data_IF_704526271999
#
_entry.id   IF_704526271999
#
_cell.length_a   1.000
_cell.length_b   1.000
_cell.length_c   1.000
_cell.angle_alpha   90.00
_cell.angle_beta   90.00
_cell.angle_gamma   90.00
#
_symmetry.space_group_name_H-M   'P 1'
#
loop_
_entity.id
_entity.type
_entity.pdbx_description
1 polymer ?
#
# COMPACT_ATOMS: atom_id res chain seq x y z
N UNK A 1 -26.99 6.89 37.62
CA UNK A 1 -25.95 5.58 37.51
C UNK A 1 -24.55 6.43 37.34
N UNK A 2 -23.58 6.14 37.94
CA UNK A 2 -22.38 7.12 37.90
C UNK A 2 -21.69 5.86 36.98
N UNK A 3 -21.65 5.84 35.91
CA UNK A 3 -20.81 4.99 34.85
C UNK A 3 -18.77 4.79 35.21
N UNK A 4 -18.69 3.81 35.63
CA UNK A 4 -17.53 3.99 35.86
C UNK A 4 -16.34 3.89 35.39
N UNK A 5 -15.83 4.73 34.77
CA UNK A 5 -14.75 4.91 33.51
C UNK A 5 -13.54 4.58 34.22
N UNK A 6 -12.58 3.69 33.91
CA UNK A 6 -11.40 3.07 34.10
C UNK A 6 -10.17 3.11 33.71
N UNK A 7 -9.17 2.85 33.52
CA UNK A 7 -8.44 2.39 32.76
C UNK A 7 -8.12 1.26 31.53
N UNK A 8 -9.50 0.14 32.72
CA UNK A 8 -9.43 -1.21 31.33
C UNK A 8 -10.81 -0.54 30.28
N UNK A 9 -11.14 1.02 30.96
CA UNK A 9 -12.26 1.26 29.62
C UNK A 9 -11.11 1.48 28.27
N UNK A 10 -9.92 1.79 27.96
CA UNK A 10 -9.10 2.67 27.20
C UNK A 10 -8.67 1.77 26.55
N UNK A 11 -9.60 1.96 25.31
CA UNK A 11 -9.18 0.89 24.00
C UNK A 11 -8.49 1.34 23.11
N UNK A 12 -7.16 0.26 23.21
CA UNK A 12 -5.36 1.00 21.79
C UNK A 12 -5.87 0.19 20.78
N UNK A 13 -6.25 0.70 19.74
CA UNK A 13 -6.48 0.65 18.29
C UNK A 13 -4.88 0.15 17.51
N UNK A 14 -4.69 -0.82 16.55
CA UNK A 14 -3.09 -1.34 16.73
C UNK A 14 -3.21 -1.55 14.74
N UNK A 15 -2.54 -1.63 14.18
CA UNK A 15 -2.29 -2.42 13.10
C UNK A 15 -3.25 -1.42 12.38
N UNK A 16 -3.76 -1.57 11.46
CA UNK A 16 -4.88 -0.91 10.27
C UNK A 16 -6.34 -1.03 11.12
N UNK A 17 -6.55 -1.06 12.38
CA UNK A 17 -7.94 -1.45 12.85
C UNK A 17 -8.62 0.36 13.39
N UNK A 18 -7.46 1.14 13.25
CA UNK A 18 -8.50 2.44 13.74
C UNK A 18 -8.50 3.01 12.27
N UNK A 19 -8.22 2.53 11.02
CA UNK A 19 -8.63 2.98 9.53
C UNK A 19 -10.27 2.48 9.60
N UNK A 20 -10.09 1.13 9.84
CA UNK A 20 -11.30 0.38 9.21
C UNK A 20 -12.66 1.11 10.34
N UNK A 21 -12.31 1.56 11.91
CA UNK A 21 -12.83 1.84 12.52
C UNK A 21 -13.43 3.71 12.42
N UNK A 22 -12.70 3.85 11.81
CA UNK A 22 -12.73 5.54 11.52
C UNK A 22 -12.05 5.96 9.95
N UNK A 23 -12.75 5.82 9.07
CA UNK A 23 -11.97 5.76 7.48
C UNK A 23 -12.18 7.13 7.55
N UNK A 24 -13.35 8.21 8.10
CA UNK A 24 -13.66 9.17 7.14
C UNK A 24 -12.62 10.15 8.14
N UNK A 25 -11.46 9.31 8.66
CA UNK A 25 -10.43 10.59 9.21
C UNK A 25 -8.78 10.38 8.33
N UNK A 26 -9.03 9.05 7.34
CA UNK A 26 -7.86 8.75 6.42
C UNK A 26 -8.12 8.96 4.82
N UNK A 27 -9.58 9.04 4.74
CA UNK A 27 -9.91 9.18 3.46
C UNK A 27 -11.12 9.80 3.21
N UNK A 28 -11.63 10.36 2.01
CA UNK A 28 -12.96 10.35 1.42
C UNK A 28 -13.85 9.31 1.32
N UNK A 29 -14.80 9.02 2.20
CA UNK A 29 -15.53 8.18 2.31
C UNK A 29 -16.79 8.29 1.54
N UNK A 30 -16.72 8.93 0.28
CA UNK A 30 -18.17 9.46 0.02
C UNK A 30 -18.03 8.48 -1.35
N UNK A 31 -16.40 7.92 -2.02
CA UNK A 31 -16.29 7.44 -3.37
C UNK A 31 -14.98 6.86 -2.99
N UNK A 32 -14.65 5.72 -3.91
CA UNK A 32 -12.91 5.29 -3.31
C UNK A 32 -11.80 5.92 -4.06
N UNK A 33 -12.23 7.49 -5.01
CA UNK A 33 -10.81 8.00 -5.70
C UNK A 33 -10.01 8.02 -4.78
N UNK A 34 -9.94 8.85 -3.60
CA UNK A 34 -9.17 9.09 -2.84
C UNK A 34 -8.36 7.59 -2.65
N UNK A 35 -8.95 6.63 -2.16
CA UNK A 35 -7.75 5.43 -2.18
C UNK A 35 -6.95 4.86 -3.56
N UNK A 36 -7.53 5.18 -4.54
CA UNK A 36 -6.73 4.91 -5.89
C UNK A 36 -5.65 6.51 -5.97
N UNK A 37 -6.30 7.74 -5.79
CA UNK A 37 -5.16 8.37 -5.53
C UNK A 37 -4.08 8.45 -5.04
N UNK A 38 -3.97 7.34 -3.60
CA UNK A 38 -3.00 7.60 -3.02
C UNK A 38 -1.93 6.34 -3.59
N UNK A 39 -2.36 5.44 -4.69
CA UNK A 39 -1.45 4.72 -4.94
C UNK A 39 -1.22 5.16 -6.15
N UNK A 40 -1.26 6.25 -7.28
CA UNK A 40 -1.29 7.17 -7.76
C UNK A 40 0.09 7.88 -7.86
N UNK A 41 -0.38 8.34 -6.61
CA UNK A 41 0.92 9.73 -6.03
C UNK A 41 2.04 8.60 -5.44
N UNK A 42 2.15 7.79 -5.03
CA UNK A 42 2.84 6.93 -4.73
C UNK A 42 4.08 6.69 -6.28
N UNK A 43 2.89 6.32 -7.36
CA UNK A 43 3.39 5.83 -8.47
C UNK A 43 4.16 7.57 -8.99
N UNK A 44 3.86 8.51 -8.85
CA UNK A 44 3.97 9.90 -9.30
C UNK A 44 5.68 9.80 -8.40
N UNK A 45 5.36 9.58 -7.12
CA UNK A 45 6.53 10.20 -6.55
C UNK A 45 8.04 9.37 -6.99
N UNK A 46 7.72 7.76 -7.45
CA UNK A 46 8.92 7.49 -8.25
C UNK A 46 8.99 8.25 -9.34
N UNK A 47 8.45 9.01 -10.47
CA UNK A 47 8.51 10.25 -11.26
C UNK A 47 9.18 10.84 -10.92
N UNK A 48 8.64 11.55 -9.72
CA UNK A 48 9.65 12.95 -9.56
C UNK A 48 10.71 12.53 -8.97
N UNK A 49 11.45 11.24 -8.23
CA UNK A 49 12.65 11.00 -8.17
C UNK A 49 13.16 10.17 -9.53
N UNK A 50 12.96 10.27 -10.36
CA UNK A 50 13.41 10.18 -12.18
C UNK A 50 13.62 8.55 -12.06
N UNK A 51 12.69 7.40 -11.03
CA UNK A 51 12.78 6.07 -11.43
C UNK A 51 11.59 6.02 -12.15
N UNK A 52 10.67 6.32 -12.59
CA UNK A 52 9.35 6.31 -13.19
C UNK A 52 9.45 6.77 -14.77
N UNK A 53 9.12 6.51 -15.48
CA UNK A 53 8.11 7.20 -16.78
C UNK A 53 7.01 6.88 -17.23
N UNK A 54 6.62 5.94 -16.81
CA UNK A 54 4.96 5.41 -17.07
C UNK A 54 4.70 4.58 -15.95
N UNK A 55 3.13 5.37 -15.75
CA UNK A 55 2.03 5.27 -15.20
C UNK A 55 0.91 4.81 -15.69
N UNK A 56 0.00 3.41 -15.63
CA UNK A 56 -0.83 3.33 -16.04
C UNK A 56 -1.99 2.90 -15.31
N UNK A 57 -3.32 3.21 -15.56
CA UNK A 57 -4.80 3.29 -14.55
C UNK A 57 -5.27 2.53 -15.17
N UNK A 58 -5.74 1.31 -15.08
CA UNK A 58 -7.00 0.48 -15.43
C UNK A 58 -8.00 0.33 -14.68
N UNK A 59 -9.03 1.02 -15.30
CA UNK A 59 -10.29 0.17 -14.45
C UNK A 59 -11.22 -0.92 -14.78
N UNK A 60 -11.63 -1.24 -14.01
CA UNK A 60 -11.88 -2.65 -14.49
C UNK A 60 -13.31 -3.06 -14.64
N UNK A 61 -14.04 -3.95 -15.03
CA UNK A 61 -15.62 -3.99 -14.96
C UNK A 61 -16.12 -4.45 -13.40
N UNK A 62 -15.34 -5.02 -13.12
CA UNK A 62 -15.59 -5.08 -11.44
C UNK A 62 -15.74 -4.17 -10.90
N UNK A 63 -15.04 -3.28 -10.77
CA UNK A 63 -14.74 -1.91 -10.29
C UNK A 63 -13.65 -1.61 -9.48
N UNK A 64 -12.92 -2.82 -10.03
CA UNK A 64 -11.34 -2.47 -9.65
C UNK A 64 -10.11 -1.70 -10.34
N UNK A 65 -9.20 -1.20 -9.26
CA UNK A 65 -8.81 -0.60 -10.15
C UNK A 65 -7.03 -0.85 -9.74
N UNK A 66 -6.46 -0.82 -11.11
CA UNK A 66 -4.87 -1.10 -10.96
C UNK A 66 -3.80 -0.04 -11.43
N UNK A 67 -2.91 0.19 -10.47
CA UNK A 67 -2.09 1.07 -10.86
C UNK A 67 -0.68 0.70 -11.01
N UNK A 68 -0.33 0.64 -12.17
CA UNK A 68 0.99 0.37 -12.64
C UNK A 68 2.40 1.12 -12.96
N UNK A 69 3.59 0.92 -12.60
CA UNK A 69 4.74 1.70 -12.75
C UNK A 69 5.88 1.12 -13.03
N UNK A 70 6.56 1.97 -13.79
CA UNK A 70 7.83 1.25 -14.59
C UNK A 70 9.27 1.76 -13.58
N UNK A 71 8.93 2.46 -12.03
CA UNK A 71 9.71 2.48 -10.92
C UNK A 71 10.49 1.56 -10.34
N UNK A 72 11.38 1.49 -9.51
CA UNK A 72 12.08 1.18 -8.55
C UNK A 72 11.57 -0.03 -7.96
N UNK A 73 10.30 -0.21 -7.69
CA UNK A 73 9.57 -1.35 -7.03
C UNK A 73 9.30 -1.30 -5.88
N UNK A 74 8.60 -1.37 -4.95
CA UNK A 74 8.45 -1.34 -3.52
C UNK A 74 9.40 -2.34 -2.68
N UNK A 75 10.27 -2.20 -1.88
CA UNK A 75 11.47 -3.42 -0.69
C UNK A 75 10.79 -4.43 -0.47
N UNK A 76 11.34 -5.49 -0.93
CA UNK A 76 11.05 -6.63 -0.87
C UNK A 76 11.85 -7.54 0.23
N UNK A 77 12.82 -7.04 0.55
CA UNK A 77 13.99 -7.39 1.62
C UNK A 77 13.11 -7.34 3.32
N UNK A 78 14.10 -8.15 4.26
CA UNK A 78 13.46 -8.69 5.49
C UNK A 78 14.14 -7.07 6.47
N UNK A 79 13.19 -5.89 6.54
CA UNK A 79 13.52 -5.30 7.70
C UNK A 79 14.23 -5.70 8.94
N UNK A 80 15.26 -5.26 9.18
CA UNK A 80 15.82 -5.54 10.27
C UNK A 80 15.82 -5.62 11.68
N UNK A 81 14.28 -4.78 11.72
CA UNK A 81 14.03 -4.42 13.07
C UNK A 81 12.53 -5.52 13.49
N UNK A 82 11.32 -5.10 12.31
CA UNK A 82 10.29 -6.12 12.32
C UNK A 82 9.93 -7.22 12.07
N UNK A 83 11.35 -8.00 11.12
CA UNK A 83 11.32 -8.77 10.90
C UNK A 83 10.49 -9.62 9.36
N UNK A 84 9.86 -8.70 9.41
CA UNK A 84 8.82 -8.38 8.03
C UNK A 84 9.26 -8.11 6.87
N UNK A 85 9.38 -8.54 5.30
CA UNK A 85 9.54 -8.15 3.73
C UNK A 85 8.97 -6.56 4.32
N UNK A 86 9.55 -5.51 3.62
CA UNK A 86 9.45 -4.15 3.66
C UNK A 86 8.06 -3.62 3.15
N UNK A 87 7.45 -4.17 1.78
CA UNK A 87 6.50 -4.16 1.20
C UNK A 87 5.12 -4.74 2.44
N UNK A 88 5.60 -5.96 3.18
CA UNK A 88 3.80 -6.27 4.39
C UNK A 88 4.28 -5.17 5.20
N UNK A 89 5.19 -4.24 5.86
CA UNK A 89 5.22 -3.76 6.38
C UNK A 89 4.48 -2.26 6.05
N UNK A 90 5.22 -1.59 4.99
CA UNK A 90 3.87 -0.55 4.17
C UNK A 90 2.70 -0.60 4.06
N UNK A 91 2.21 -2.12 3.70
CA UNK A 91 0.60 -2.32 3.58
C UNK A 91 0.23 -2.38 5.11
N UNK A 92 0.52 -3.43 6.08
CA UNK A 92 0.20 -3.34 7.16
C UNK A 92 0.21 -2.66 8.48
N UNK A 93 1.34 -1.56 8.17
CA UNK A 93 1.48 -0.05 9.61
C UNK A 93 0.63 0.69 9.18
N UNK A 94 0.65 1.63 10.20
CA UNK A 94 0.19 2.95 9.88
C UNK A 94 1.91 3.76 10.16
N UNK A 95 2.20 4.92 9.79
CA UNK A 95 3.24 5.56 9.60
C UNK A 95 4.85 4.75 9.58
N UNK A 96 4.60 4.17 8.37
CA UNK A 96 5.37 3.21 7.95
C UNK A 96 5.56 3.82 6.56
N UNK A 97 6.96 3.99 6.17
CA UNK A 97 7.42 4.33 4.50
C UNK A 97 8.83 5.02 4.71
N UNK A 98 9.03 5.10 3.27
CA UNK A 98 10.84 5.70 3.34
C UNK A 98 10.97 7.18 2.84
N UNK A 99 9.50 7.48 3.33
CA UNK A 99 9.46 9.36 2.98
C UNK A 99 9.65 10.29 3.80
N UNK A 100 9.60 9.81 5.45
CA UNK A 100 10.04 10.71 6.55
C UNK A 100 11.23 11.37 6.53
N UNK A 101 12.54 11.47 5.29
CA UNK A 101 13.59 11.88 5.57
C UNK A 101 13.69 12.62 4.22
N UNK A 102 13.02 14.12 4.50
CA UNK A 102 13.29 15.00 2.73
C UNK A 102 14.15 15.50 2.84
N UNK A 103 15.10 15.81 3.75
CA UNK A 103 16.73 16.38 4.17
C UNK A 103 17.73 16.35 3.92
N UNK A 104 17.90 15.18 4.16
CA UNK A 104 19.67 14.32 4.64
C UNK A 104 20.11 13.41 3.38
N UNK A 105 19.45 12.99 2.09
CA UNK A 105 19.87 11.79 1.20
C UNK A 105 19.15 10.60 2.05
N UNK A 106 17.47 10.76 2.31
CA UNK A 106 16.16 9.90 1.98
C UNK A 106 16.12 9.16 1.08
N UNK A 107 15.10 8.49 0.39
CA UNK A 107 14.88 7.74 -0.73
C UNK A 107 14.23 8.57 -1.69
N UNK A 108 13.87 10.09 -1.38
CA UNK A 108 13.18 10.79 -2.72
C UNK A 108 13.41 12.10 -1.94
N UNK A 109 14.01 13.10 -3.13
CA UNK A 109 13.85 14.11 -2.48
C UNK A 109 12.86 15.34 -2.58
N UNK A 110 11.77 14.87 -3.10
CA UNK A 110 10.54 15.67 -3.10
C UNK A 110 9.97 14.48 -3.55
N UNK A 111 8.53 14.55 -2.71
CA UNK A 111 7.48 13.76 -2.46
C UNK A 111 6.61 14.03 -1.88
N UNK A 112 5.08 14.06 -3.03
CA UNK A 112 3.57 14.43 -1.86
C UNK A 112 3.23 13.76 -0.91
N UNK A 113 3.50 12.17 -0.68
CA UNK A 113 3.05 11.59 0.54
C UNK A 113 4.18 11.45 1.68
N UNK A 114 3.53 12.11 2.34
CA UNK A 114 4.93 12.49 3.86
C UNK A 114 4.44 11.24 5.16
N UNK A 115 3.06 11.06 4.79
CA UNK A 115 2.30 10.35 6.19
C UNK A 115 2.90 8.94 6.44
N UNK A 116 2.91 8.48 5.54
CA UNK A 116 3.49 6.28 5.57
C UNK A 116 1.81 5.90 5.89
N UNK A 117 0.97 6.50 5.31
CA UNK A 117 -0.52 6.20 5.77
C UNK A 117 -1.27 5.71 4.59
N UNK A 118 -1.22 6.66 3.56
CA UNK A 118 -1.87 6.06 2.04
C UNK A 118 -2.34 4.62 1.70
N UNK A 119 -0.86 4.20 1.34
CA UNK A 119 -1.68 2.75 0.87
C UNK A 119 -1.77 1.44 2.16
N UNK A 120 -1.69 1.89 3.30
CA UNK A 120 -2.12 1.06 4.72
C UNK A 120 -3.65 1.55 4.76
N UNK A 121 -4.05 2.74 4.04
CA UNK A 121 -5.63 2.99 4.45
C UNK A 121 -5.78 2.00 3.15
N UNK A 122 -5.75 2.11 2.05
CA UNK A 122 -5.70 1.26 0.93
C UNK A 122 -6.03 0.09 0.71
N UNK A 123 -4.88 -0.50 1.39
CA UNK A 123 -4.95 -2.28 1.97
C UNK A 123 -6.59 -2.64 2.93
N UNK A 124 -6.70 -1.56 4.24
CA UNK A 124 -7.32 -1.41 5.31
C UNK A 124 -8.78 -1.92 4.72
N UNK A 125 -8.64 -0.97 3.22
CA UNK A 125 -10.39 -0.53 3.23
C UNK A 125 -10.84 -1.14 1.85
N UNK A 126 -9.67 -1.89 1.59
CA UNK A 126 -9.91 -2.76 0.61
C UNK A 126 -10.80 -4.52 0.66
N UNK A 127 -11.80 -4.87 -0.34
CA UNK A 127 -11.52 -6.19 0.30
C UNK A 127 -10.80 -7.51 -0.60
N UNK A 128 -9.84 -7.14 -1.13
CA UNK A 128 -9.03 -7.52 -1.71
C UNK A 128 -7.50 -6.27 -2.12
N UNK A 129 -6.47 -6.69 -2.34
CA UNK A 129 -5.50 -5.85 -2.63
C UNK A 129 -4.26 -7.22 -2.97
N UNK A 130 -4.02 -7.48 -4.25
CA UNK A 130 -3.18 -7.79 -5.42
C UNK A 130 -2.24 -7.10 -5.30
N UNK A 131 -0.83 -7.11 -5.09
CA UNK A 131 0.72 -6.50 -5.43
C UNK A 131 1.63 -7.21 -6.20
N UNK A 132 1.89 -7.00 -7.53
CA UNK A 132 2.82 -7.69 -8.09
C UNK A 132 4.27 -6.48 -8.12
N UNK A 133 5.39 -7.00 -7.72
CA UNK A 133 6.73 -6.27 -7.55
C UNK A 133 7.52 -6.77 -8.33
N UNK A 134 8.63 -5.85 -9.47
CA UNK A 134 9.85 -6.08 -10.05
C UNK A 134 10.80 -5.62 -9.77
N UNK A 135 11.91 -6.35 -9.24
CA UNK A 135 12.90 -5.80 -8.44
C UNK A 135 13.66 -6.98 -8.99
N UNK A 136 15.05 -6.47 -8.60
CA UNK A 136 16.39 -7.19 -8.45
C UNK A 136 16.30 -8.53 -10.04
N UNK A 137 15.65 -8.28 -11.28
CA UNK A 137 15.40 -9.49 -11.80
C UNK A 137 14.12 -10.73 -11.58
N UNK A 138 13.70 -9.94 -10.53
CA UNK A 138 12.43 -11.28 -9.71
C UNK A 138 11.20 -10.51 -9.55
N UNK A 139 10.33 -11.68 -9.76
CA UNK A 139 8.68 -10.89 -9.66
C UNK A 139 8.29 -11.68 -8.19
N UNK A 140 7.54 -10.81 -7.79
CA UNK A 140 7.20 -11.11 -6.33
C UNK A 140 5.97 -10.41 -6.31
N UNK A 141 4.35 -11.28 -5.82
CA UNK A 141 3.40 -11.65 -5.14
C UNK A 141 3.08 -11.52 -4.01
N UNK A 142 1.83 -10.64 -3.92
CA UNK A 142 1.31 -10.87 -2.26
C UNK A 142 -0.08 -10.00 -2.53
N UNK A 143 -1.07 -10.74 -1.48
CA UNK A 143 -2.16 -10.67 -1.74
C UNK A 143 -2.69 -10.74 -0.05
N UNK A 144 -3.84 -9.74 -0.24
CA UNK A 144 -4.77 -9.44 1.13
C UNK A 144 -6.12 -9.35 1.26
N UNK A 145 -6.73 -9.37 2.09
CA UNK A 145 -8.19 -9.88 2.14
C UNK A 145 -8.26 -9.35 3.50
N UNK A 146 -9.57 -8.36 3.36
CA UNK A 146 -10.53 -7.39 3.92
C UNK A 146 -8.99 -6.81 5.09
N UNK A 147 -8.09 -5.72 4.40
CA UNK A 147 -7.13 -5.14 4.88
C UNK A 147 -6.57 -6.08 6.07
N UNK A 148 -6.48 -7.41 6.11
CA UNK A 148 -5.84 -8.06 7.31
C UNK A 148 -4.43 -8.67 6.96
N UNK A 149 -4.01 -9.43 7.57
CA UNK A 149 -2.32 -10.08 7.15
C UNK A 149 -2.75 -11.09 5.90
N UNK A 150 -1.09 -11.24 5.25
CA UNK A 150 -1.10 -11.17 3.74
C UNK A 150 -1.82 -12.50 3.83
N UNK A 151 -2.44 -13.07 2.94
CA UNK A 151 -3.21 -14.19 2.78
C UNK A 151 -1.90 -15.13 2.50
N UNK A 152 -0.55 -15.48 2.18
CA UNK A 152 0.45 -16.00 2.30
C UNK A 152 2.15 -15.07 1.86
N UNK A 153 3.05 -15.72 2.58
CA UNK A 153 4.17 -14.81 2.53
C UNK A 153 4.53 -14.42 1.05
N UNK A 154 5.60 -13.44 1.15
CA UNK A 154 6.16 -13.00 -0.39
C UNK A 154 6.58 -13.96 -0.70
N UNK A 155 5.67 -14.46 -2.19
CA UNK A 155 5.97 -15.46 -2.99
C UNK A 155 7.01 -14.62 -4.28
N UNK A 156 7.87 -15.57 -4.34
CA UNK A 156 8.50 -15.42 -5.84
C UNK A 156 7.45 -15.81 -7.04
N UNK A 157 7.43 -15.02 -7.77
CA UNK A 157 6.29 -15.77 -9.37
C UNK A 157 7.03 -15.94 -10.53
N UNK A 158 7.05 -17.13 -10.75
CA UNK A 158 7.67 -17.47 -12.14
C UNK A 158 6.88 -16.65 -12.84
N UNK A 159 7.90 -15.34 -13.69
CA UNK A 159 8.05 -14.60 -14.43
C UNK A 159 6.84 -15.18 -15.52
N UNK A 160 5.33 -14.66 -15.99
CA UNK A 160 4.40 -14.92 -16.32
C UNK A 160 5.13 -14.28 -18.05
N UNK A 161 5.03 -15.12 -19.14
CA UNK A 161 5.18 -14.54 -20.32
C UNK A 161 3.99 -13.22 -20.23
N UNK A 162 4.26 -12.26 -20.97
CA UNK A 162 3.05 -11.32 -21.47
C UNK A 162 2.20 -11.68 -22.02
N UNK A 163 1.00 -12.20 -21.35
CA UNK A 163 -0.21 -13.00 -21.52
C UNK A 163 -1.00 -11.43 -22.04
N UNK A 164 -0.99 -10.98 -23.33
CA UNK A 164 -2.22 -10.35 -23.74
C UNK A 164 -3.27 -11.07 -23.61
N UNK A 165 -4.10 -11.00 -22.16
CA UNK A 165 -5.47 -11.19 -21.85
C UNK A 165 -6.38 -9.97 -22.62
N UNK A 166 -6.74 -10.88 -24.13
CA UNK A 166 -7.84 -9.40 -24.53
C UNK A 166 -8.93 -9.53 -23.51
N UNK A 167 -9.81 -8.78 -22.73
CA UNK A 167 -10.69 -8.56 -21.69
C UNK A 167 -11.92 -9.62 -22.44
N UNK A 168 -12.75 -10.04 -21.58
CA UNK A 168 -13.78 -10.69 -21.75
C UNK A 168 -14.50 -9.94 -22.41
N UNK A 169 -15.39 -10.21 -23.68
CA UNK A 169 -16.52 -9.69 -24.48
C UNK A 169 -17.31 -9.10 -23.56
#
# INVERSE_FOLDING_TARGET
MNARYNAADIEVLSGLDPVKRRPGMYTDTARPNHLAQEVIDNSVDEALAGHARSIEITLYKDGSVEVSDDGRGMPVDIHPEEKLPGVELILTRLHAGGKFDTAGGGAYAFSGGLHGVGVSCVNALSEWLRLTIRRNGQVHQMEFRQGAHPLQALARALVPEQRREDPPG
#
